data_IF_622264307632
#
_entry.id   IF_622264307632
#
_cell.length_a   1.000
_cell.length_b   1.000
_cell.length_c   1.000
_cell.angle_alpha   90.00
_cell.angle_beta   90.00
_cell.angle_gamma   90.00
#
_symmetry.space_group_name_H-M   'P 1'
#
loop_
_entity.id
_entity.type
_entity.pdbx_description
1 polymer ?
#
# COMPACT_ATOMS: atom_id res chain seq x y z
N UNK A 1 20.58 20.05 2.13
CA UNK A 1 20.83 19.68 0.51
C UNK A 1 20.36 17.95 0.72
N UNK A 2 21.25 17.46 1.88
CA UNK A 2 20.93 15.39 1.58
C UNK A 2 19.27 15.28 1.93
N UNK A 3 18.78 16.31 3.09
CA UNK A 3 17.41 15.81 3.47
C UNK A 3 16.52 15.82 2.05
N UNK A 4 16.40 16.41 1.42
CA UNK A 4 15.79 16.35 0.15
C UNK A 4 16.01 15.31 -0.93
N UNK A 5 16.74 15.09 -0.85
CA UNK A 5 16.92 13.81 -1.76
C UNK A 5 16.35 12.68 -1.62
N UNK A 6 17.15 12.82 -0.22
CA UNK A 6 16.34 11.42 0.85
C UNK A 6 14.84 10.92 0.63
N UNK A 7 13.90 12.37 0.75
CA UNK A 7 12.26 12.36 0.84
C UNK A 7 12.13 12.49 -0.52
N UNK A 8 12.82 13.07 -1.36
CA UNK A 8 12.14 12.86 -3.15
C UNK A 8 12.15 11.10 -2.98
N UNK A 9 13.11 10.46 -2.88
CA UNK A 9 13.43 8.92 -3.03
C UNK A 9 12.50 7.67 -2.33
N UNK A 10 11.65 8.48 -1.06
CA UNK A 10 10.90 8.15 -0.35
C UNK A 10 9.29 7.98 -1.39
N UNK A 11 9.30 9.28 -1.53
CA UNK A 11 7.96 9.83 -2.30
C UNK A 11 7.98 8.71 -3.80
N UNK A 12 9.02 8.76 -4.73
CA UNK A 12 9.07 7.42 -5.79
C UNK A 12 8.71 6.48 -5.09
N UNK A 13 9.59 6.20 -4.74
CA UNK A 13 9.22 4.32 -4.23
C UNK A 13 7.81 4.01 -3.39
N UNK A 14 7.67 5.14 -2.43
CA UNK A 14 5.91 5.07 -2.23
C UNK A 14 5.26 5.37 -3.53
N UNK A 15 5.38 5.86 -4.31
CA UNK A 15 4.68 6.12 -5.70
C UNK A 15 4.73 4.64 -6.60
N UNK A 16 5.75 3.96 -6.52
CA UNK A 16 5.83 2.90 -7.55
C UNK A 16 5.18 1.98 -6.85
N UNK A 17 5.16 1.95 -5.63
CA UNK A 17 4.73 0.66 -4.87
C UNK A 17 3.00 0.51 -4.40
N UNK A 18 2.25 2.27 -4.60
CA UNK A 18 1.08 2.28 -4.90
C UNK A 18 0.51 2.24 -5.79
N UNK A 19 1.29 2.22 -6.93
CA UNK A 19 0.83 1.07 -8.25
C UNK A 19 1.00 0.26 -8.62
N UNK A 20 1.93 -0.30 -7.52
CA UNK A 20 1.25 -1.96 -7.78
C UNK A 20 3.14 -3.11 -8.28
N UNK A 21 3.77 -1.85 -8.31
CA UNK A 21 5.16 -2.60 -8.48
C UNK A 21 5.45 -3.21 -7.58
N UNK A 22 5.89 -4.89 -8.27
CA UNK A 22 6.88 -5.57 -6.73
C UNK A 22 8.26 -4.90 -6.78
N UNK A 23 8.71 -5.48 -5.44
CA UNK A 23 10.26 -4.33 -4.69
C UNK A 23 10.81 -5.23 -5.45
N UNK A 24 11.03 -5.79 -7.01
CA UNK A 24 11.84 -6.31 -7.56
C UNK A 24 12.02 -5.07 -9.27
N UNK A 25 10.78 -4.85 -9.56
CA UNK A 25 10.89 -3.82 -10.43
C UNK A 25 10.47 -2.19 -9.88
N UNK A 26 10.47 -2.54 -8.40
CA UNK A 26 11.53 -0.93 -7.92
C UNK A 26 13.11 -0.60 -7.76
N UNK A 27 12.99 -1.83 -7.53
CA UNK A 27 14.96 -2.08 -7.60
C UNK A 27 15.27 -1.80 -8.88
N UNK A 28 15.04 -2.27 -9.87
CA UNK A 28 15.29 -1.65 -11.25
C UNK A 28 14.99 -0.29 -11.86
N UNK A 29 13.93 0.21 -11.09
CA UNK A 29 13.71 1.75 -11.63
C UNK A 29 14.48 2.51 -10.76
N UNK A 30 14.96 1.99 -9.51
CA UNK A 30 15.85 2.96 -8.63
C UNK A 30 17.45 3.01 -9.09
N UNK A 31 17.56 1.70 -9.45
CA UNK A 31 18.66 1.45 -10.19
C UNK A 31 19.06 2.31 -11.81
N UNK A 32 18.20 2.65 -12.71
CA UNK A 32 18.03 3.37 -13.50
C UNK A 32 17.86 5.08 -13.02
N UNK A 33 16.80 5.29 -12.34
CA UNK A 33 17.48 7.06 -11.83
C UNK A 33 18.27 7.11 -10.90
N UNK A 34 18.86 6.35 -10.19
CA UNK A 34 19.84 6.88 -8.96
C UNK A 34 21.32 5.88 -8.99
N UNK A 35 21.47 4.65 -10.03
CA UNK A 35 22.44 4.25 -10.12
C UNK A 35 22.86 3.70 -9.10
N UNK A 36 22.02 2.68 -8.20
CA UNK A 36 22.15 2.34 -6.76
C UNK A 36 21.17 1.12 -6.58
N UNK A 37 21.93 -0.02 -6.68
CA UNK A 37 20.93 -0.90 -5.87
C UNK A 37 20.08 -0.94 -4.56
N UNK A 38 19.32 -1.25 -4.42
CA UNK A 38 18.53 -1.49 -2.98
C UNK A 38 18.02 -2.51 -2.79
N UNK A 39 18.25 -3.13 -1.76
CA UNK A 39 18.05 -4.72 -1.71
C UNK A 39 16.53 -4.33 -1.28
N UNK A 40 15.76 -5.75 -1.52
CA UNK A 40 14.15 -5.88 -1.17
C UNK A 40 14.24 -5.57 0.16
N UNK A 41 14.74 -6.08 1.15
CA UNK A 41 14.52 -5.16 2.76
C UNK A 41 14.66 -3.50 2.65
N UNK A 42 15.61 -2.77 1.91
CA UNK A 42 15.30 -1.35 1.68
C UNK A 42 14.33 -0.90 1.03
N UNK A 43 13.44 -0.96 0.10
CA UNK A 43 12.84 -1.09 -0.89
C UNK A 43 11.70 -1.05 0.34
N UNK A 44 11.10 -2.34 1.00
CA UNK A 44 10.06 -2.42 1.34
C UNK A 44 10.41 -1.37 2.97
N UNK A 45 11.48 -0.91 3.87
CA UNK A 45 11.78 0.22 4.80
C UNK A 45 11.13 1.26 4.31
N UNK A 46 11.85 1.57 2.94
CA UNK A 46 11.14 2.78 2.60
C UNK A 46 9.60 3.46 2.66
N UNK A 47 9.08 1.93 2.06
CA UNK A 47 7.55 2.00 2.05
C UNK A 47 6.86 1.75 3.02
N UNK A 48 7.56 1.44 4.33
CA UNK A 48 6.92 1.35 5.53
C UNK A 48 5.92 2.71 5.72
N UNK A 49 6.93 4.39 5.61
CA UNK A 49 6.19 5.51 5.71
C UNK A 49 4.06 4.74 5.27
N UNK A 50 4.18 4.15 4.20
CA UNK A 50 2.57 3.69 3.89
C UNK A 50 1.71 3.51 4.99
N UNK A 51 2.38 2.26 5.93
CA UNK A 51 1.52 1.82 6.94
C UNK A 51 0.99 2.85 8.15
N UNK A 52 1.54 3.81 8.46
CA UNK A 52 0.97 5.39 9.19
C UNK A 52 0.08 5.82 8.37
N UNK A 53 -0.33 5.58 6.91
CA UNK A 53 -1.28 6.46 5.99
C UNK A 53 -2.42 5.57 5.96
N UNK A 54 -2.16 3.74 6.07
CA UNK A 54 -3.14 3.06 6.23
C UNK A 54 -3.94 2.51 7.48
N UNK A 55 -3.22 3.11 8.64
CA UNK A 55 -3.44 2.83 9.92
C UNK A 55 -4.71 4.01 10.02
N UNK A 56 -4.52 5.06 9.62
CA UNK A 56 -4.78 6.56 9.95
C UNK A 56 -6.04 6.11 8.90
N UNK A 57 -6.42 5.77 7.65
CA UNK A 57 -7.43 5.21 6.65
C UNK A 57 -8.44 4.52 7.77
N UNK A 58 -7.45 3.45 8.26
CA UNK A 58 -8.29 2.35 8.71
C UNK A 58 -9.07 2.56 10.24
N UNK A 59 -8.65 3.60 11.02
CA UNK A 59 -9.30 4.18 12.45
C UNK A 59 -9.87 5.64 11.72
N UNK A 60 -10.09 5.41 10.29
CA UNK A 60 -10.68 7.34 10.31
C UNK A 60 -12.13 6.83 10.39
N UNK A 61 -13.11 8.03 11.02
CA UNK A 61 -14.55 8.77 11.49
C UNK A 61 -15.08 7.88 10.26
N UNK A 62 -16.11 6.67 10.49
CA UNK A 62 -17.09 6.73 9.16
C UNK A 62 -18.72 7.67 9.87
N UNK A 63 -19.40 7.69 8.57
CA UNK A 63 -20.69 8.21 8.85
C UNK A 63 -21.60 7.46 9.02
N UNK A 64 -22.38 8.04 9.86
CA UNK A 64 -23.54 7.40 11.02
C UNK A 64 -24.57 7.07 10.13
N UNK A 65 -24.63 7.44 8.96
CA UNK A 65 -25.46 6.83 7.57
C UNK A 65 -25.06 6.38 6.61
N UNK A 66 -25.44 5.64 5.80
CA UNK A 66 -24.95 4.75 4.55
C UNK A 66 -26.02 4.18 3.90
N UNK A 67 -26.71 4.73 2.27
CA UNK A 67 -27.67 4.45 1.87
C UNK A 67 -27.90 2.43 1.60
N UNK A 68 -26.54 2.15 1.44
CA UNK A 68 -25.58 0.92 0.82
C UNK A 68 -24.77 0.72 1.16
N UNK A 69 -24.31 -0.79 1.21
CA UNK A 69 -23.33 -1.04 1.84
C UNK A 69 -22.74 -2.26 1.15
N UNK A 70 -21.54 -2.83 -0.03
CA UNK A 70 -21.82 -3.49 -0.57
C UNK A 70 -20.19 -4.44 0.10
N UNK A 71 -20.24 -5.50 0.44
CA UNK A 71 -19.36 -6.57 0.86
C UNK A 71 -18.64 -7.51 -0.28
N UNK A 72 -17.58 -7.23 -0.31
CA UNK A 72 -17.03 -8.44 -1.53
C UNK A 72 -15.78 -9.19 -0.73
N UNK A 73 -15.69 -10.21 -0.36
CA UNK A 73 -14.01 -11.41 -0.41
C UNK A 73 -13.78 -11.72 -1.39
N UNK A 74 -12.22 -10.94 -1.30
CA UNK A 74 -11.03 -11.66 -2.53
C UNK A 74 -10.26 -13.02 -1.65
N UNK A 75 -10.42 -14.19 -2.49
CA UNK A 75 -9.66 -15.27 -1.82
C UNK A 75 -8.00 -14.71 -2.39
N UNK A 76 -6.95 -14.72 -1.40
CA UNK A 76 -5.79 -14.49 -1.84
C UNK A 76 -4.71 -15.58 -0.78
N UNK A 77 -3.80 -16.25 -1.78
CA UNK A 77 -2.70 -17.31 -1.32
C UNK A 77 -2.02 -16.58 0.05
N UNK A 78 -1.98 -16.34 0.83
CA UNK A 78 -1.25 -15.85 2.02
C UNK A 78 -0.39 -16.88 2.55
N UNK A 79 0.89 -16.22 3.05
CA UNK A 79 2.07 -17.07 4.12
C UNK A 79 1.86 -16.86 5.30
N UNK A 80 1.52 -17.44 6.07
CA UNK A 80 1.59 -17.15 7.61
C UNK A 80 2.65 -18.04 8.23
N UNK A 81 3.15 -18.04 9.25
CA UNK A 81 4.12 -19.12 9.82
C UNK A 81 4.61 -20.30 9.16
N UNK A 82 5.19 -19.94 8.15
CA UNK A 82 5.56 -21.17 7.26
C UNK A 82 4.52 -21.69 6.49
N UNK A 83 3.39 -21.79 6.73
CA UNK A 83 2.24 -22.81 5.63
C UNK A 83 1.75 -21.41 5.00
N UNK A 84 1.15 -21.65 3.61
CA UNK A 84 0.47 -21.11 2.43
C UNK A 84 -1.22 -21.40 2.80
N UNK A 85 -1.99 -20.71 3.00
CA UNK A 85 -4.00 -20.89 2.81
C UNK A 85 -4.04 -19.81 1.93
N UNK A 86 -5.47 -20.25 1.51
CA UNK A 86 -5.97 -19.27 0.67
C UNK A 86 -7.21 -18.60 2.29
N UNK A 87 -6.73 -17.54 2.01
CA UNK A 87 -7.29 -16.42 2.79
C UNK A 87 -8.46 -15.44 2.46
N UNK A 88 -9.64 -15.54 3.24
CA UNK A 88 -10.56 -14.50 2.32
C UNK A 88 -10.43 -12.92 3.32
N UNK A 89 -9.92 -12.17 2.10
CA UNK A 89 -9.58 -10.71 2.45
C UNK A 89 -10.81 -9.89 1.94
N UNK A 90 -12.01 -9.43 3.13
CA UNK A 90 -13.56 -8.56 2.75
C UNK A 90 -12.97 -7.07 2.41
N UNK A 91 -13.25 -6.39 1.82
CA UNK A 91 -13.80 -5.35 1.29
C UNK A 91 -15.08 -4.77 1.01
N UNK A 92 -15.04 -3.34 2.16
CA UNK A 92 -16.49 -2.79 2.14
C UNK A 92 -16.37 -1.43 1.59
N UNK A 93 -17.25 -1.07 0.96
CA UNK A 93 -17.78 -0.05 -0.22
C UNK A 93 -19.37 0.73 0.87
N UNK A 94 -19.24 1.11 0.82
CA UNK A 94 -19.99 2.31 1.55
C UNK A 94 -21.14 3.43 0.53
N UNK A 95 -21.90 3.65 0.35
CA UNK A 95 -22.37 4.60 -0.57
C UNK A 95 -22.90 5.50 0.79
N UNK A 96 -22.79 7.07 0.28
CA UNK A 96 -23.55 8.10 1.83
C UNK A 96 -24.26 8.61 0.64
N UNK A 97 -25.17 9.74 1.17
CA UNK A 97 -26.52 10.12 0.65
C UNK A 97 -25.93 10.59 -0.15
N UNK A 98 -25.28 11.49 -0.12
CA UNK A 98 -24.59 12.39 -1.61
C UNK A 98 -23.97 11.19 -3.02
N UNK A 99 -24.23 10.31 -2.92
CA UNK A 99 -23.71 9.12 -4.19
C UNK A 99 -22.31 8.86 -3.99
N UNK A 100 -21.82 9.46 -3.41
CA UNK A 100 -19.76 8.89 -2.78
C UNK A 100 -20.05 8.24 -2.38
N UNK A 101 -18.75 7.64 -2.32
CA UNK A 101 -17.60 6.44 -1.92
C UNK A 101 -17.07 6.35 -0.94
#
# INVERSE_FOLDING_TARGET
MIRNESEERARLFNLLYTKGLTTEQIGEVSECVYGRSYSKQQVSYLANSCRDDVEKWLCRNLSSHYLAVYIDATFISTRRDRQVSKEAYYTILGILEDGSR
#
